data_IF_818212304514
#
_entry.id   IF_818212304514
#
_cell.length_a   1.000
_cell.length_b   1.000
_cell.length_c   1.000
_cell.angle_alpha   90.00
_cell.angle_beta   90.00
_cell.angle_gamma   90.00
#
_symmetry.space_group_name_H-M   'P 1'
#
loop_
_entity.id
_entity.type
_entity.pdbx_description
1 polymer ?
#
# COMPACT_ATOMS: atom_id res chain seq x y z
N UNK A 1 -4.32 13.30 11.19
CA UNK A 1 -4.58 11.99 10.81
C UNK A 1 -4.42 10.73 11.22
N UNK A 2 -4.63 9.35 10.79
CA UNK A 2 -4.81 8.20 11.43
C UNK A 2 -4.14 7.26 11.03
N UNK A 3 -3.74 6.33 11.20
CA UNK A 3 -2.74 5.40 10.64
C UNK A 3 -3.71 4.00 11.19
N UNK A 4 -3.39 2.97 10.11
CA UNK A 4 -4.54 1.50 10.41
C UNK A 4 -3.40 0.36 9.69
N UNK A 5 -2.60 -0.62 10.81
CA UNK A 5 -2.23 -1.45 10.60
C UNK A 5 -2.78 -2.53 10.49
N UNK A 6 -2.57 -3.21 9.45
CA UNK A 6 -3.25 -4.75 8.93
C UNK A 6 -1.98 -5.37 8.36
N UNK A 7 -2.18 -6.79 8.99
CA UNK A 7 -1.89 -7.71 7.99
C UNK A 7 -2.35 -8.63 6.99
N UNK A 8 -1.60 -8.51 5.90
CA UNK A 8 -2.43 -8.85 4.38
C UNK A 8 -1.47 -10.30 4.17
N UNK A 9 -0.86 -10.86 4.86
CA UNK A 9 -0.85 -12.07 4.69
C UNK A 9 -1.84 -13.16 4.03
N UNK A 10 -2.74 -13.04 5.11
CA UNK A 10 -3.79 -13.82 5.11
C UNK A 10 -4.92 -13.41 3.88
N UNK A 11 -4.61 -12.40 3.49
CA UNK A 11 -5.47 -12.08 1.92
C UNK A 11 -5.16 -12.31 1.01
N UNK A 12 -4.13 -12.97 0.75
CA UNK A 12 -3.35 -13.13 -0.28
C UNK A 12 -3.35 -15.28 -0.79
N UNK A 13 -4.01 -15.19 -1.91
CA UNK A 13 -4.93 -16.37 -2.48
C UNK A 13 -3.79 -17.61 -2.08
N UNK A 14 -2.51 -17.43 -3.00
CA UNK A 14 -1.25 -17.91 -2.90
C UNK A 14 -1.05 -18.76 -1.46
N UNK A 15 -1.20 -18.11 -0.54
CA UNK A 15 -0.83 -18.78 0.63
C UNK A 15 -2.08 -19.80 1.11
N UNK A 16 -2.97 -19.66 0.85
CA UNK A 16 -4.07 -20.24 1.00
C UNK A 16 -4.03 -22.02 0.01
N UNK A 17 -4.06 -21.72 -0.96
CA UNK A 17 -3.75 -22.49 -2.16
C UNK A 17 -2.33 -23.87 -1.79
N UNK A 18 -1.50 -23.32 -0.81
CA UNK A 18 -0.21 -24.05 -0.43
C UNK A 18 -0.35 -24.28 0.95
N UNK A 19 -1.43 -24.59 1.69
CA UNK A 19 -1.34 -25.13 3.26
C UNK A 19 -0.28 -25.42 3.95
N UNK A 20 0.09 -26.73 3.02
CA UNK A 20 1.46 -26.96 4.06
C UNK A 20 2.91 -26.28 3.74
N UNK A 21 3.06 -25.36 3.17
CA UNK A 21 3.70 -24.33 3.03
C UNK A 21 3.84 -23.15 4.02
N UNK A 22 2.34 -22.90 4.23
CA UNK A 22 1.51 -22.04 4.68
C UNK A 22 0.62 -21.91 6.05
N UNK A 23 0.83 -23.04 6.96
CA UNK A 23 0.18 -23.34 7.85
C UNK A 23 -0.70 -22.29 8.82
N UNK A 24 0.13 -21.75 9.05
CA UNK A 24 -0.27 -20.65 9.93
C UNK A 24 -1.43 -19.36 9.47
N UNK A 25 -1.37 -19.54 7.98
CA UNK A 25 -2.01 -18.72 7.41
C UNK A 25 -3.74 -19.15 7.73
N UNK A 26 -4.01 -20.48 7.81
CA UNK A 26 -5.02 -21.16 7.42
C UNK A 26 -5.80 -20.86 9.40
N UNK A 27 -4.95 -20.23 10.05
CA UNK A 27 -5.71 -20.10 11.61
C UNK A 27 -5.94 -18.40 11.89
N UNK A 28 -5.37 -18.23 10.91
CA UNK A 28 -5.86 -16.52 10.73
C UNK A 28 -7.33 -15.95 10.35
N UNK A 29 -8.09 -15.13 10.81
CA UNK A 29 -9.47 -14.82 11.42
C UNK A 29 -9.52 -13.43 10.32
N UNK A 30 -9.19 -13.63 8.91
CA UNK A 30 -9.60 -12.95 7.67
C UNK A 30 -11.01 -11.92 7.65
N UNK A 31 -12.12 -12.65 8.42
CA UNK A 31 -12.94 -12.24 8.14
C UNK A 31 -13.04 -10.56 9.12
N UNK A 32 -12.99 -11.58 11.09
CA UNK A 32 -12.58 -10.26 11.57
C UNK A 32 -11.79 -9.50 11.29
N UNK A 33 -10.83 -9.41 10.66
CA UNK A 33 -9.75 -8.60 10.77
C UNK A 33 -10.17 -6.96 9.85
N UNK A 34 -11.14 -7.57 8.75
CA UNK A 34 -11.18 -6.71 7.82
C UNK A 34 -12.96 -6.50 8.40
N UNK A 35 -13.74 -6.78 9.21
CA UNK A 35 -14.75 -5.82 10.32
C UNK A 35 -14.31 -5.04 10.86
N UNK A 36 -13.17 -5.39 11.76
CA UNK A 36 -12.68 -3.94 12.12
C UNK A 36 -12.54 -3.14 11.30
N UNK A 37 -11.62 -3.09 10.49
CA UNK A 37 -10.56 -2.52 9.62
C UNK A 37 -11.96 -1.47 8.96
N UNK A 38 -13.21 -1.95 8.39
CA UNK A 38 -14.40 -1.42 7.79
C UNK A 38 -15.05 -0.55 9.19
N UNK A 39 -15.26 -1.55 10.42
CA UNK A 39 -15.41 -0.38 11.56
C UNK A 39 -14.67 0.61 11.98
N UNK A 40 -12.95 0.62 12.18
CA UNK A 40 -12.28 1.37 12.89
C UNK A 40 -12.27 2.84 11.57
N UNK A 41 -12.25 2.78 10.46
CA UNK A 41 -12.42 3.35 8.90
C UNK A 41 -13.83 3.93 9.36
N UNK A 42 -14.82 3.66 9.39
CA UNK A 42 -16.10 3.94 9.44
C UNK A 42 -16.28 5.35 10.68
N UNK A 43 -15.81 5.14 11.97
CA UNK A 43 -15.66 5.74 13.00
C UNK A 43 -14.74 6.93 12.76
N UNK A 44 -13.72 6.79 11.70
CA UNK A 44 -12.89 7.96 11.56
C UNK A 44 -13.46 9.03 11.56
N UNK A 45 -13.11 10.25 12.05
CA UNK A 45 -13.04 11.68 11.45
C UNK A 45 -11.76 12.61 11.28
N UNK A 46 -10.51 11.21 11.09
CA UNK A 46 -9.42 12.34 10.17
C UNK A 46 -9.37 13.05 9.32
N UNK A 47 -8.98 13.73 9.15
CA UNK A 47 -9.01 14.18 7.66
C UNK A 47 -8.04 13.78 6.82
N UNK A 48 -6.80 12.82 7.38
CA UNK A 48 -5.85 11.69 6.43
C UNK A 48 -6.16 10.83 7.25
N UNK A 49 -6.47 9.99 6.03
CA UNK A 49 -6.45 7.90 6.25
C UNK A 49 -5.48 7.30 5.95
N UNK A 50 -4.64 6.98 6.46
CA UNK A 50 -3.42 5.86 5.62
C UNK A 50 -3.81 4.41 6.54
N UNK A 51 -3.76 3.59 5.35
CA UNK A 51 -3.66 1.92 5.69
C UNK A 51 -2.08 1.32 5.14
N UNK A 52 -1.87 0.62 5.90
CA UNK A 52 -0.33 0.26 5.61
C UNK A 52 -0.73 -1.44 6.11
N UNK A 53 0.26 -1.78 4.97
CA UNK A 53 0.38 -3.52 4.90
C UNK A 53 1.63 -3.83 3.93
N UNK A 54 1.57 -5.36 4.01
CA UNK A 54 3.26 -5.75 3.61
C UNK A 54 2.64 -5.95 2.28
N UNK A 55 2.00 -6.51 1.94
CA UNK A 55 1.77 -7.11 0.13
C UNK A 55 1.15 -5.34 -0.89
N UNK A 56 1.34 -5.35 -2.02
CA UNK A 56 0.63 -4.17 -3.33
C UNK A 56 -0.66 -4.66 -3.15
N UNK A 57 -1.48 -4.09 -3.23
CA UNK A 57 -2.52 -4.40 -3.87
C UNK A 57 -2.22 -4.35 -5.69
N UNK A 58 -1.64 -3.25 -6.12
CA UNK A 58 -1.40 -2.72 -7.63
C UNK A 58 0.30 -2.74 -7.55
N UNK A 59 1.15 -3.08 -8.56
CA UNK A 59 2.55 -3.08 -8.89
C UNK A 59 2.62 -2.92 -10.06
N UNK A 60 3.61 -2.81 -10.67
CA UNK A 60 4.30 -2.11 -11.91
C UNK A 60 5.63 -2.87 -11.69
N UNK A 61 5.82 -4.42 -12.00
CA UNK A 61 6.64 -5.12 -12.09
C UNK A 61 6.85 -6.69 -13.01
N UNK A 62 8.04 -6.38 -13.76
CA UNK A 62 7.78 -7.22 -14.43
C UNK A 62 8.09 -8.80 -14.25
N UNK A 63 8.05 -9.28 -13.03
CA UNK A 63 7.94 -10.27 -12.46
C UNK A 63 6.93 -10.75 -11.17
N UNK A 64 6.10 -9.66 -11.08
CA UNK A 64 5.01 -9.61 -10.30
C UNK A 64 3.32 -8.75 -10.65
N UNK A 65 2.36 -9.05 -10.52
CA UNK A 65 0.86 -8.89 -10.97
C UNK A 65 0.32 -8.51 -9.52
N UNK A 66 -0.29 -7.61 -10.08
CA UNK A 66 -1.37 -6.87 -9.16
C UNK A 66 -2.22 -8.25 -8.36
N UNK A 67 -2.61 -8.25 -7.00
CA UNK A 67 -2.91 -9.07 -6.15
C UNK A 67 -3.86 -9.36 -6.18
N UNK A 68 -4.31 -10.28 -6.63
CA UNK A 68 -6.33 -10.72 -7.31
C UNK A 68 -7.02 -10.65 -5.56
N UNK A 69 -6.24 -11.08 -4.80
CA UNK A 69 -6.80 -11.45 -3.26
C UNK A 69 -7.14 -9.95 -2.80
N UNK A 70 -6.21 -9.09 -2.45
CA UNK A 70 -6.04 -7.88 -2.13
C UNK A 70 -7.07 -7.12 -2.91
N UNK A 71 -7.17 -6.89 -4.29
CA UNK A 71 -8.33 -6.51 -4.97
C UNK A 71 -9.77 -6.76 -4.65
N UNK A 72 -10.40 -7.87 -4.18
CA UNK A 72 -11.40 -8.47 -4.13
C UNK A 72 -12.10 -8.14 -2.96
N UNK A 73 -10.44 -8.08 -1.68
CA UNK A 73 -11.27 -8.27 -0.77
C UNK A 73 -10.85 -6.88 0.28
N UNK A 74 -9.73 -6.12 0.23
CA UNK A 74 -9.42 -5.07 0.87
C UNK A 74 -9.77 -3.67 -0.36
N UNK A 75 -9.13 -3.45 -1.51
CA UNK A 75 -9.23 -2.72 -1.95
C UNK A 75 -10.99 -1.93 -2.27
N UNK A 76 -11.88 -2.78 -2.41
CA UNK A 76 -13.29 -2.02 -1.84
C UNK A 76 -13.04 -1.25 -0.31
N UNK A 77 -12.70 -1.62 0.24
CA UNK A 77 -12.93 -0.80 1.78
C UNK A 77 -12.18 0.17 1.31
N UNK A 78 -10.77 0.27 0.99
CA UNK A 78 -10.13 1.35 1.00
C UNK A 78 -10.82 2.42 0.07
N UNK A 79 -11.51 2.14 -1.01
CA UNK A 79 -12.43 3.46 -1.60
C UNK A 79 -14.21 3.52 -0.85
N UNK A 80 -14.41 2.48 -0.42
CA UNK A 80 -15.53 3.23 -0.06
C UNK A 80 -15.42 3.99 1.17
N UNK A 81 -13.66 4.18 1.83
CA UNK A 81 -13.83 4.87 3.32
C UNK A 81 -12.89 6.28 2.80
N UNK A 82 -12.92 6.75 1.34
CA UNK A 82 -12.02 7.37 0.99
C UNK A 82 -10.36 7.61 1.79
N UNK A 83 -9.58 6.27 2.23
CA UNK A 83 -8.45 5.97 2.24
C UNK A 83 -7.17 7.02 1.41
N UNK A 84 -6.60 8.07 1.71
CA UNK A 84 -5.80 8.32 1.11
C UNK A 84 -4.74 7.82 0.75
N UNK A 85 -4.17 6.90 1.51
CA UNK A 85 -3.15 6.14 0.91
C UNK A 85 -3.17 4.59 1.24
N UNK A 86 -2.90 3.84 0.43
CA UNK A 86 -2.55 2.27 1.15
C UNK A 86 -0.79 2.56 1.03
N UNK A 87 -0.01 2.26 1.84
CA UNK A 87 1.54 2.00 1.72
C UNK A 87 1.67 0.31 1.97
N UNK A 88 2.31 -0.10 1.06
CA UNK A 88 2.83 -1.70 1.12
C UNK A 88 4.31 -1.76 1.07
N UNK A 89 5.41 -3.07 1.13
CA UNK A 89 6.12 -3.07 0.86
C UNK A 89 6.60 -4.42 -0.02
N UNK A 90 7.12 -5.38 0.30
CA UNK A 90 7.47 -6.25 -0.07
C UNK A 90 8.24 -6.44 -1.94
N UNK A 91 7.31 -5.65 -2.48
CA UNK A 91 8.52 -5.49 -3.96
C UNK A 91 9.54 -5.15 -3.93
N UNK A 92 10.35 -4.14 -3.19
CA UNK A 92 11.76 -3.89 -3.07
C UNK A 92 11.91 -2.63 -3.97
N UNK A 93 10.71 -1.77 -4.26
CA UNK A 93 10.82 -0.76 -5.27
C UNK A 93 10.57 0.60 -4.47
N UNK A 94 10.44 1.62 -5.15
CA UNK A 94 9.30 3.01 -4.92
C UNK A 94 8.31 2.68 -5.80
N UNK A 95 7.15 2.86 -5.68
CA UNK A 95 6.33 3.16 -6.81
C UNK A 95 5.31 4.38 -6.09
N UNK A 96 4.41 5.11 -6.68
CA UNK A 96 3.04 5.75 -6.30
C UNK A 96 2.36 5.46 -7.75
N UNK A 97 1.26 4.55 -7.72
CA UNK A 97 0.42 3.97 -8.62
C UNK A 97 -1.32 4.99 -8.49
N UNK A 98 -2.32 5.04 -9.35
CA UNK A 98 -3.15 5.55 -9.30
C UNK A 98 -4.37 4.83 -10.06
N UNK A 99 -5.44 4.26 -9.72
CA UNK A 99 -6.52 4.06 -9.94
C UNK A 99 -7.69 4.75 -10.84
N UNK A 100 -8.03 4.69 -12.01
CA UNK A 100 -9.29 5.74 -12.54
C UNK A 100 -10.45 5.28 -11.53
N UNK A 101 -10.79 6.31 -11.47
CA UNK A 101 -12.39 6.46 -10.34
C UNK A 101 -11.81 5.74 -8.89
N UNK A 102 -10.74 5.81 -8.25
CA UNK A 102 -10.39 5.44 -7.07
C UNK A 102 -9.45 6.72 -6.40
N UNK A 103 -10.27 7.54 -5.15
CA UNK A 103 -9.70 8.11 -4.27
C UNK A 103 -7.99 7.85 -3.43
N UNK A 104 -7.94 6.64 -3.81
CA UNK A 104 -6.81 6.03 -3.38
C UNK A 104 -5.25 6.24 -4.00
N UNK A 105 -4.56 6.28 -3.13
CA UNK A 105 -3.48 7.27 -3.82
C UNK A 105 -2.19 5.24 -3.06
N UNK A 106 -1.92 4.59 -4.10
CA UNK A 106 -1.17 3.14 -3.55
C UNK A 106 0.07 3.23 -3.72
N UNK A 107 1.26 2.93 -2.99
CA UNK A 107 2.54 3.18 -2.65
C UNK A 107 3.15 2.04 -2.12
N UNK A 108 4.47 1.45 -2.94
CA UNK A 108 5.33 0.34 -2.46
C UNK A 108 6.52 1.29 -1.65
N UNK A 109 6.55 1.08 -0.97
CA UNK A 109 7.65 1.87 -0.08
C UNK A 109 9.01 0.74 0.53
N UNK A 110 9.55 0.11 0.17
CA UNK A 110 10.33 -1.40 0.06
C UNK A 110 11.27 -1.25 -0.22
N UNK A 111 12.33 0.00 -0.81
CA UNK A 111 13.78 -0.36 -1.23
C UNK A 111 14.91 0.03 -0.23
N UNK A 112 14.19 -0.38 0.80
CA UNK A 112 15.37 0.29 2.21
C UNK A 112 16.57 -1.12 2.11
N UNK A 113 17.04 -2.03 1.33
CA UNK A 113 17.65 -3.25 1.73
C UNK A 113 18.37 -3.38 -0.12
N UNK A 114 17.32 -3.86 -0.72
CA UNK A 114 17.48 -4.25 -2.55
C UNK A 114 16.61 -3.42 -3.05
N UNK A 115 17.18 -3.09 -4.17
CA UNK A 115 16.59 -2.11 -5.22
C UNK A 115 16.29 -3.48 -6.74
N UNK A 116 15.06 -3.53 -6.66
CA UNK A 116 14.37 -3.89 -8.02
C UNK A 116 14.15 -3.07 -9.40
N UNK A 117 13.97 -3.08 -10.57
CA UNK A 117 13.71 -2.69 -11.48
C UNK A 117 12.44 -2.45 -11.94
N UNK A 118 11.64 -1.73 -11.45
CA UNK A 118 10.03 -1.31 -11.86
C UNK A 118 10.04 -1.40 -13.56
N UNK A 119 8.47 -1.46 -13.65
CA UNK A 119 8.39 -0.89 -14.84
C UNK A 119 7.09 -0.01 -15.09
N UNK A 120 7.40 0.98 -15.61
CA UNK A 120 6.33 1.91 -15.94
C UNK A 120 4.99 1.48 -16.40
N UNK A 121 4.02 1.54 -15.79
CA UNK A 121 2.49 1.09 -16.35
C UNK A 121 1.57 2.44 -16.21
N UNK A 122 0.89 2.21 -16.76
CA UNK A 122 -0.22 3.58 -17.57
C UNK A 122 -0.54 3.92 -16.54
N UNK A 123 -1.43 3.14 -14.83
CA UNK A 123 -1.55 3.83 -13.93
C UNK A 123 -0.39 4.19 -12.67
N UNK A 124 0.93 4.07 -13.18
CA UNK A 124 1.77 4.48 -12.48
C UNK A 124 2.17 6.53 -12.60
N UNK A 125 2.36 6.55 -11.44
CA UNK A 125 3.04 7.98 -11.53
C UNK A 125 4.07 8.44 -11.12
N UNK A 126 4.58 7.39 -10.75
CA UNK A 126 6.44 7.07 -10.56
C UNK A 126 6.81 5.82 -9.97
N UNK A 127 7.83 5.33 -10.11
CA UNK A 127 8.85 4.23 -9.75
C UNK A 127 10.32 4.54 -9.98
N UNK A 128 10.79 3.98 -9.14
CA UNK A 128 11.96 3.59 -9.10
C UNK A 128 12.84 2.65 -8.59
N UNK A 129 13.59 1.95 -8.63
CA UNK A 129 14.72 0.82 -8.48
C UNK A 129 15.83 1.45 -7.63
N UNK A 130 15.90 2.53 -6.98
CA UNK A 130 16.84 3.17 -6.00
C UNK A 130 16.33 2.91 -4.63
N UNK A 131 17.51 2.69 -4.22
CA UNK A 131 17.36 1.96 -2.31
C UNK A 131 17.31 3.41 -1.97
N UNK A 132 16.12 3.53 -0.73
CA UNK A 132 16.26 4.41 -0.07
C UNK A 132 15.02 4.61 0.98
N UNK A 133 14.27 5.49 1.49
CA UNK A 133 12.81 5.59 2.48
C UNK A 133 11.76 6.80 2.00
N UNK A 134 10.73 6.73 2.68
CA UNK A 134 10.06 8.02 2.65
C UNK A 134 9.89 8.79 3.81
N UNK A 135 9.42 9.96 4.01
CA UNK A 135 8.87 10.45 4.87
C UNK A 135 7.35 11.10 4.45
N UNK A 136 6.26 10.64 5.75
CA UNK A 136 5.21 11.89 5.33
C UNK A 136 5.11 12.74 6.17
N UNK A 137 5.22 14.39 5.69
CA UNK A 137 4.39 15.39 6.91
C UNK A 137 3.14 15.88 6.49
N UNK A 138 2.72 15.77 7.58
CA UNK A 138 1.12 16.21 7.39
C UNK A 138 1.08 17.67 7.86
N UNK A 139 0.57 18.41 7.21
CA UNK A 139 0.30 19.59 7.61
C UNK A 139 -1.26 20.10 8.38
N UNK A 140 -1.85 21.52 8.15
CA UNK A 140 -3.47 21.41 8.85
C UNK A 140 -4.28 20.84 7.46
N UNK A 141 -3.69 21.13 6.17
CA UNK A 141 -4.77 20.84 4.94
C UNK A 141 -4.04 20.01 4.12
N UNK A 142 -3.08 19.51 4.23
CA UNK A 142 -2.51 19.27 3.42
C UNK A 142 -1.22 17.68 4.10
N UNK A 143 -1.38 16.66 3.40
CA UNK A 143 -0.23 15.30 3.56
C UNK A 143 0.42 15.43 2.69
N UNK A 144 1.54 15.73 2.36
CA UNK A 144 2.86 15.27 1.18
C UNK A 144 3.90 13.52 1.82
N UNK A 145 3.92 13.15 0.87
CA UNK A 145 4.59 12.20 0.94
C UNK A 145 5.73 12.83 -0.50
N UNK A 146 6.93 12.06 0.18
CA UNK A 146 8.50 12.35 -0.25
C UNK A 146 9.49 10.86 0.00
N UNK A 147 9.57 10.94 -1.20
CA UNK A 147 10.31 9.65 -1.52
C UNK A 147 11.87 10.12 -1.66
N UNK A 148 13.22 9.45 -0.93
CA UNK A 148 14.29 9.84 -0.65
C UNK A 148 15.43 9.03 -0.95
N UNK A 149 16.30 9.11 -1.68
CA UNK A 149 17.36 7.83 -1.90
C UNK A 149 18.11 7.64 -1.07
N UNK A 150 18.91 6.68 -1.07
CA UNK A 150 20.22 6.32 0.20
C UNK A 150 21.32 7.47 -0.13
N UNK A 151 21.18 8.16 -0.72
CA UNK A 151 22.07 9.62 -1.00
C UNK A 151 21.46 11.05 0.05
N UNK A 152 20.27 10.83 0.56
CA UNK A 152 19.53 11.57 1.35
C UNK A 152 19.08 12.81 -0.28
N UNK A 153 19.00 12.51 -1.42
CA UNK A 153 17.96 12.98 -2.25
C UNK A 153 16.87 13.00 -2.12
N UNK A 154 16.04 14.31 -2.33
CA UNK A 154 14.16 13.74 -2.82
C UNK A 154 14.11 13.30 -4.25
N UNK A 155 13.77 12.13 -4.54
CA UNK A 155 13.52 12.02 -5.75
C UNK A 155 12.26 11.69 -6.84
N UNK A 156 11.27 11.89 -5.74
CA UNK A 156 9.83 12.13 -5.77
C UNK A 156 9.10 12.59 -4.95
N UNK A 157 7.90 13.31 -4.86
CA UNK A 157 7.26 13.98 -4.29
C UNK A 157 5.62 13.90 -4.37
N UNK A 158 4.72 13.98 -3.88
CA UNK A 158 3.04 14.13 -4.12
C UNK A 158 2.44 14.63 -2.97
N UNK A 159 1.52 15.20 -2.90
CA UNK A 159 0.55 16.02 -1.92
C UNK A 159 -1.20 15.42 -2.13
N UNK A 160 -1.66 15.33 -0.84
CA UNK A 160 -2.83 15.13 -0.99
C UNK A 160 -3.44 16.65 0.22
N UNK A 161 -4.46 17.01 -1.18
CA UNK A 161 -5.29 18.54 -0.28
C UNK A 161 -6.36 17.97 0.16
N UNK A 162 -6.75 18.65 1.32
CA UNK A 162 -8.49 18.39 1.93
C UNK A 162 -9.19 19.00 0.84
#
# INVERSE_FOLDING_TARGET
MQLFFIDTTPLVDEYHEEPSEYPDVQLQDTVKQLSWLREELSKSKADFKIVIGHHPIYVSEKKRSDEPGLIRKLDPILRKYKVNIYIAGHSHTFQHLTKKDSPVNYVVNASGSLGREPIKGPDTKFCSGEEGFSVVSVGKDVLKMTFINYKGIPIYQFEIKL
#
